data_IF_930912172173
#
_entry.id   IF_930912172173
#
_cell.length_a   1.000
_cell.length_b   1.000
_cell.length_c   1.000
_cell.angle_alpha   90.00
_cell.angle_beta   90.00
_cell.angle_gamma   90.00
#
_symmetry.space_group_name_H-M   'P 1'
#
loop_
_entity.id
_entity.type
_entity.pdbx_description
1 polymer ?
#
# COMPACT_ATOMS: atom_id res chain seq x y z
N UNK A 1 24.61 -31.54 33.28
CA UNK A 1 23.40 -31.26 34.23
C UNK A 1 22.72 -30.08 34.18
N UNK A 2 23.18 -29.50 34.78
CA UNK A 2 22.70 -27.99 34.95
C UNK A 2 23.19 -27.10 33.80
N UNK A 3 23.85 -27.29 33.73
CA UNK A 3 24.59 -26.40 32.18
C UNK A 3 23.61 -26.73 31.00
N UNK A 4 23.12 -27.74 30.93
CA UNK A 4 22.23 -28.21 29.68
C UNK A 4 21.06 -27.20 29.92
N UNK A 5 20.51 -27.86 31.16
CA UNK A 5 18.98 -27.10 31.03
C UNK A 5 18.97 -25.25 31.32
N UNK A 6 20.50 -24.85 31.57
CA UNK A 6 20.51 -23.37 31.37
C UNK A 6 20.01 -22.86 30.34
N UNK A 7 21.18 -23.76 29.23
CA UNK A 7 21.12 -22.96 27.47
C UNK A 7 19.75 -23.84 27.15
N UNK A 8 18.85 -24.97 27.51
CA UNK A 8 17.71 -24.92 27.00
C UNK A 8 16.49 -23.60 27.24
N UNK A 9 16.56 -23.39 28.89
CA UNK A 9 16.07 -22.09 28.86
C UNK A 9 15.97 -21.02 28.59
N UNK A 10 17.43 -20.70 27.85
CA UNK A 10 18.06 -19.41 27.51
C UNK A 10 17.61 -19.67 25.81
N UNK A 11 17.69 -20.85 25.43
CA UNK A 11 16.90 -20.81 23.68
C UNK A 11 15.54 -20.59 23.75
N UNK A 12 14.68 -20.65 24.57
CA UNK A 12 13.28 -21.03 24.98
C UNK A 12 12.88 -19.38 25.03
N UNK A 13 13.34 -18.81 25.59
CA UNK A 13 13.42 -17.68 26.35
C UNK A 13 13.73 -16.51 25.10
N UNK A 14 15.22 -16.77 24.28
CA UNK A 14 15.03 -16.01 22.81
C UNK A 14 13.95 -16.07 22.10
N UNK A 15 13.88 -17.41 22.13
CA UNK A 15 12.24 -18.04 20.71
C UNK A 15 11.34 -17.03 21.17
N UNK A 16 11.02 -17.10 22.06
CA UNK A 16 9.50 -16.18 22.54
C UNK A 16 9.91 -15.06 22.78
N UNK A 17 11.18 -14.10 23.03
CA UNK A 17 11.68 -12.87 22.56
C UNK A 17 11.43 -12.19 21.48
N UNK A 18 11.65 -12.80 20.52
CA UNK A 18 12.17 -12.56 18.92
C UNK A 18 10.54 -12.82 18.34
N UNK A 19 9.68 -13.84 18.91
CA UNK A 19 8.21 -13.97 18.67
C UNK A 19 7.10 -12.55 19.05
N UNK A 20 7.51 -12.60 20.36
CA UNK A 20 6.69 -11.70 20.43
C UNK A 20 6.91 -10.10 20.53
N UNK A 21 8.48 -9.42 20.01
CA UNK A 21 8.55 -8.75 19.28
C UNK A 21 7.84 -8.43 18.26
N UNK A 22 8.28 -9.63 16.80
CA UNK A 22 7.88 -9.25 16.07
C UNK A 22 5.84 -9.41 15.98
N UNK A 23 5.24 -10.30 16.91
CA UNK A 23 3.74 -9.80 16.58
C UNK A 23 3.66 -8.47 17.16
N UNK A 24 4.18 -7.61 17.94
CA UNK A 24 4.20 -6.42 18.72
C UNK A 24 4.38 -5.79 17.78
N UNK A 25 5.69 -5.80 16.83
CA UNK A 25 5.75 -4.50 15.47
C UNK A 25 4.59 -4.97 14.41
N UNK A 26 4.24 -6.33 14.59
CA UNK A 26 3.22 -6.47 13.50
C UNK A 26 1.61 -5.41 13.85
N UNK A 27 1.36 -5.81 15.12
CA UNK A 27 0.64 -5.15 15.54
C UNK A 27 0.45 -3.22 15.55
N UNK A 28 1.54 -2.82 15.92
CA UNK A 28 1.89 -1.20 15.99
C UNK A 28 1.53 -0.87 13.85
N UNK A 29 2.46 -1.70 13.51
CA UNK A 29 2.14 -1.71 11.89
C UNK A 29 0.57 -1.34 11.20
N UNK A 30 -0.34 -2.32 11.99
CA UNK A 30 -1.49 -2.42 11.70
C UNK A 30 -2.27 -1.25 12.34
N UNK A 31 -2.36 -0.86 13.69
CA UNK A 31 -2.28 0.02 14.35
C UNK A 31 -1.98 1.86 13.49
N UNK A 32 -0.89 1.58 13.12
CA UNK A 32 -0.19 3.21 12.20
C UNK A 32 -1.40 2.87 10.78
N UNK A 33 -1.39 1.73 10.32
CA UNK A 33 -2.44 1.49 8.94
C UNK A 33 -3.63 1.95 9.02
N UNK A 34 -4.59 1.71 10.04
CA UNK A 34 -5.74 2.07 10.80
C UNK A 34 -6.04 3.54 10.73
N UNK A 35 -4.66 4.10 11.57
CA UNK A 35 -4.59 5.40 11.37
C UNK A 35 -4.98 6.28 9.79
N UNK A 36 -3.83 5.75 9.07
CA UNK A 36 -4.00 6.09 7.68
C UNK A 36 -5.29 6.06 7.32
N UNK A 37 -5.59 5.05 7.14
CA UNK A 37 -6.71 4.19 6.32
C UNK A 37 -7.75 5.42 6.76
N UNK A 38 -8.16 5.81 8.24
CA UNK A 38 -9.24 6.73 8.71
C UNK A 38 -8.81 7.94 8.16
N UNK A 39 -7.86 8.70 8.08
CA UNK A 39 -7.14 9.68 6.99
C UNK A 39 -7.51 9.90 6.30
N UNK A 40 -7.08 8.95 5.45
CA UNK A 40 -7.59 8.59 3.41
C UNK A 40 -9.43 8.69 3.77
N UNK A 41 -10.06 7.96 4.08
CA UNK A 41 -11.23 8.31 3.49
C UNK A 41 -11.57 9.52 4.11
N UNK A 42 -11.39 9.97 5.31
CA UNK A 42 -12.06 11.59 5.38
C UNK A 42 -11.17 12.17 4.27
N UNK A 43 -10.40 12.41 3.67
CA UNK A 43 -9.94 13.22 2.60
C UNK A 43 -10.62 13.06 1.64
N UNK A 44 -11.11 11.75 1.43
CA UNK A 44 -12.20 11.39 -0.33
C UNK A 44 -13.18 12.16 0.41
N UNK A 45 -13.84 11.90 1.58
CA UNK A 45 -15.06 12.67 1.86
C UNK A 45 -15.03 13.99 1.79
N UNK A 46 -14.11 14.46 1.98
CA UNK A 46 -13.97 16.28 2.02
C UNK A 46 -13.98 16.81 0.75
N UNK A 47 -13.01 16.07 -0.15
CA UNK A 47 -12.58 16.82 -1.66
C UNK A 47 -12.92 15.52 -2.31
N UNK A 48 -13.92 15.68 -3.82
CA UNK A 48 -14.36 14.57 -4.33
C UNK A 48 -12.98 14.28 -5.36
N UNK A 49 -11.78 15.31 -6.13
CA UNK A 49 -11.37 15.08 -6.76
C UNK A 49 -10.51 13.80 -5.98
N UNK A 50 -10.43 13.14 -4.93
CA UNK A 50 -9.41 12.40 -4.33
C UNK A 50 -10.25 11.20 -4.29
N UNK A 51 -10.02 10.22 -4.82
CA UNK A 51 -10.29 8.77 -4.52
C UNK A 51 -9.25 7.33 -3.84
N UNK A 52 -9.65 6.57 -3.67
CA UNK A 52 -9.25 5.81 -3.10
C UNK A 52 -8.73 4.02 -4.01
N UNK A 53 -7.38 4.60 -4.56
CA UNK A 53 -7.19 3.06 -5.70
C UNK A 53 -6.35 2.08 -4.77
N UNK A 54 -6.73 0.92 -4.69
CA UNK A 54 -6.64 -0.30 -4.44
C UNK A 54 -4.79 -1.32 -5.51
N UNK A 55 -3.51 -0.86 -5.26
CA UNK A 55 -3.09 -1.97 -6.04
C UNK A 55 -2.94 -2.97 -6.54
N UNK A 56 -4.27 -3.54 -7.22
CA UNK A 56 -4.05 -5.38 -7.60
C UNK A 56 -2.67 -5.71 -8.36
N UNK A 57 -2.63 -4.89 -9.04
CA UNK A 57 -1.40 -5.58 -9.72
C UNK A 57 -0.28 -4.63 -10.37
N UNK A 58 1.19 -4.51 -10.22
CA UNK A 58 2.17 -3.73 -10.90
C UNK A 58 2.14 -4.22 -12.54
N UNK A 59 2.54 -3.60 -13.07
CA UNK A 59 2.26 -4.16 -14.92
C UNK A 59 3.82 -3.75 -15.38
N UNK A 60 4.12 -2.64 -14.95
CA UNK A 60 5.16 -2.35 -15.34
C UNK A 60 5.60 -1.03 -14.60
N UNK A 61 7.16 -0.63 -13.72
CA UNK A 61 7.84 0.01 -13.00
C UNK A 61 9.15 0.54 -13.70
N UNK A 62 9.58 1.89 -14.02
CA UNK A 62 10.32 2.65 -14.22
C UNK A 62 10.87 3.34 -13.57
N UNK A 63 12.50 3.46 -13.29
CA UNK A 63 12.92 3.77 -11.80
C UNK A 63 13.00 5.16 -11.99
N UNK A 64 12.56 6.43 -12.89
CA UNK A 64 12.59 7.62 -13.29
C UNK A 64 11.64 7.96 -13.54
N UNK A 65 10.62 7.38 -14.02
CA UNK A 65 9.01 7.48 -14.38
C UNK A 65 8.00 7.40 -13.43
N UNK A 66 7.97 6.36 -12.78
CA UNK A 66 6.59 6.07 -12.02
C UNK A 66 5.97 4.37 -12.65
N UNK A 67 5.15 4.00 -12.13
CA UNK A 67 4.59 2.84 -11.71
C UNK A 67 3.19 2.70 -12.83
N UNK A 68 3.05 1.66 -13.95
CA UNK A 68 1.46 1.13 -14.25
C UNK A 68 1.78 0.71 -13.96
N UNK A 69 -0.02 0.08 -12.83
CA UNK A 69 -0.25 -0.62 -11.95
C UNK A 69 -1.80 -1.03 -12.84
N UNK A 70 -2.41 -2.09 -12.29
CA UNK A 70 -4.05 -2.34 -12.53
C UNK A 70 -4.75 -2.01 -11.04
N UNK A 71 -5.57 -1.15 -11.27
CA UNK A 71 -5.87 -0.77 -9.69
C UNK A 71 -7.50 -1.33 -9.50
N UNK A 72 -8.47 -1.34 -8.48
CA UNK A 72 -9.61 -1.46 -7.59
C UNK A 72 -10.06 0.14 -7.36
N UNK A 73 -11.28 0.69 -7.30
CA UNK A 73 -11.30 1.61 -6.93
C UNK A 73 -12.50 1.49 -6.19
N UNK A 74 -12.08 2.26 -4.82
CA UNK A 74 -13.44 1.61 -3.09
C UNK A 74 -14.33 2.32 -3.86
N UNK A 75 -15.30 1.53 -2.86
CA UNK A 75 -16.52 2.06 -3.22
C UNK A 75 -17.40 1.23 -4.83
N UNK A 76 -16.52 0.84 -5.77
CA UNK A 76 -16.96 0.51 -6.58
C UNK A 76 -16.42 -0.98 -7.40
N UNK A 77 -16.89 -1.45 -8.14
CA UNK A 77 -16.38 -2.73 -8.63
C UNK A 77 -15.45 -2.11 -9.98
N UNK A 78 -15.10 -1.02 -10.29
CA UNK A 78 -14.46 -0.05 -11.47
C UNK A 78 -12.83 -1.01 -11.43
N UNK A 79 -12.31 -1.84 -12.44
CA UNK A 79 -10.92 -2.05 -12.42
C UNK A 79 -10.45 -1.43 -13.78
N UNK A 80 -9.27 -0.29 -13.61
CA UNK A 80 -8.60 0.29 -14.66
C UNK A 80 -6.92 0.07 -14.45
N UNK A 81 -6.43 0.29 -15.71
CA UNK A 81 -5.16 0.71 -15.79
C UNK A 81 -5.07 2.22 -14.92
N UNK A 82 -3.83 2.22 -13.86
CA UNK A 82 -3.09 3.59 -13.60
C UNK A 82 -1.84 3.78 -13.83
N UNK A 83 -1.23 5.36 -14.67
CA UNK A 83 -0.17 5.81 -14.17
C UNK A 83 0.12 6.31 -13.47
N UNK A 84 0.91 6.16 -12.65
CA UNK A 84 1.09 6.92 -11.13
C UNK A 84 2.71 7.64 -11.28
N UNK A 85 2.47 8.62 -11.69
CA UNK A 85 4.24 9.27 -11.71
C UNK A 85 4.83 9.36 -10.47
N UNK A 86 6.47 9.32 -10.61
CA UNK A 86 6.92 9.44 -9.51
C UNK A 86 7.10 8.91 -8.26
N UNK A 87 6.14 7.65 -8.13
CA UNK A 87 6.00 6.17 -7.23
C UNK A 87 5.78 5.54 -7.51
N UNK A 88 6.45 4.67 -6.44
CA UNK A 88 6.78 2.87 -6.57
C UNK A 88 5.82 2.33 -5.87
N UNK A 89 4.53 2.33 -5.70
CA UNK A 89 3.62 1.34 -4.83
C UNK A 89 3.62 -0.42 -4.93
N UNK A 90 3.41 -1.16 -4.14
CA UNK A 90 3.30 -2.47 -4.03
C UNK A 90 2.14 -3.05 -4.50
N UNK A 91 1.75 -4.36 -4.79
CA UNK A 91 0.75 -4.92 -4.60
C UNK A 91 0.05 -5.15 -3.69
N UNK A 92 -1.07 -4.55 -2.93
CA UNK A 92 -1.86 -4.45 -1.65
C UNK A 92 -1.95 -3.12 -1.11
N UNK A 93 -0.88 -2.19 -1.67
CA UNK A 93 -1.12 -0.85 -0.98
C UNK A 93 -2.20 -0.05 -1.45
N UNK A 94 -3.01 0.54 -0.61
CA UNK A 94 -3.80 1.79 -0.83
C UNK A 94 -3.10 2.85 -1.00
N UNK A 95 -3.72 3.80 -2.18
CA UNK A 95 -3.63 4.95 -2.47
C UNK A 95 -4.56 5.68 -2.62
N UNK A 96 -4.10 6.72 -1.90
CA UNK A 96 -4.89 8.21 -2.18
C UNK A 96 -4.84 9.17 -2.84
N UNK A 97 -5.59 9.18 -4.41
CA UNK A 97 -5.12 10.08 -5.93
C UNK A 97 -6.33 10.47 -6.16
N UNK A 98 -5.50 11.68 -6.80
CA UNK A 98 -6.39 12.46 -8.12
C UNK A 98 -6.12 12.44 -9.27
N UNK A 99 -7.01 12.68 -10.66
CA UNK A 99 -6.37 12.26 -11.48
C UNK A 99 -7.71 12.15 -12.46
N UNK A 100 -7.59 11.36 -13.68
CA UNK A 100 -7.95 11.89 -14.74
C UNK A 100 -8.36 10.41 -15.60
N UNK A 101 -9.59 9.96 -16.12
CA UNK A 101 -9.28 8.56 -17.18
C UNK A 101 -9.70 9.52 -18.11
N UNK A 102 -8.29 8.61 -19.05
CA UNK A 102 -8.20 9.03 -20.84
C UNK A 102 -7.21 8.66 -21.62
N UNK A 103 -7.16 9.35 -22.56
CA UNK A 103 -5.96 9.21 -23.93
C UNK A 103 -4.38 9.67 -22.86
N UNK A 104 -4.12 9.28 -22.02
CA UNK A 104 -2.19 9.93 -21.82
C UNK A 104 -1.64 10.11 -22.90
N UNK A 105 -0.57 10.98 -22.96
CA UNK A 105 0.68 11.17 -24.22
C UNK A 105 1.06 10.71 -24.79
N UNK A 106 1.23 9.18 -24.90
CA UNK A 106 1.91 7.63 -24.82
C UNK A 106 1.07 6.82 -25.10
N UNK A 107 -0.32 6.42 -24.82
CA UNK A 107 -1.26 5.69 -24.88
C UNK A 107 -2.66 5.51 -25.41
N UNK A 108 -2.38 4.29 -26.18
CA UNK A 108 -3.52 3.92 -27.31
C UNK A 108 -4.77 3.40 -26.32
N UNK A 109 -4.95 3.25 -25.04
CA UNK A 109 -5.89 3.06 -24.33
C UNK A 109 -6.36 3.93 -23.59
N UNK A 110 -7.79 4.33 -23.90
CA UNK A 110 -8.69 5.48 -23.78
C UNK A 110 -8.84 5.09 -21.75
N UNK A 111 -8.75 3.55 -21.38
CA UNK A 111 -9.04 3.41 -20.00
C UNK A 111 -7.77 3.47 -19.02
N UNK A 112 -7.73 3.90 -18.71
CA UNK A 112 -6.28 4.66 -18.43
C UNK A 112 -6.32 5.84 -17.37
N UNK A 113 -6.49 5.75 -16.01
CA UNK A 113 -6.03 6.55 -14.78
C UNK A 113 -4.87 7.78 -14.78
N UNK A 114 -4.83 8.59 -15.26
CA UNK A 114 -3.33 9.28 -15.02
C UNK A 114 -3.81 10.27 -13.80
N UNK A 115 -2.95 9.68 -12.96
CA UNK A 115 -2.89 10.40 -11.53
C UNK A 115 -1.72 11.71 -11.72
N UNK A 116 -2.37 12.50 -11.03
CA UNK A 116 -1.88 13.62 -11.19
C UNK A 116 -1.21 14.10 -9.60
N UNK A 117 -1.63 13.98 -8.56
CA UNK A 117 -1.61 13.69 -7.24
C UNK A 117 -1.56 12.54 -6.51
N UNK A 118 -0.43 11.96 -5.93
CA UNK A 118 -0.61 11.20 -5.02
C UNK A 118 -0.40 11.55 -3.75
N UNK A 119 -1.63 11.62 -2.83
CA UNK A 119 -1.93 12.08 -1.25
C UNK A 119 -0.99 10.82 -0.64
N UNK A 120 -1.70 9.46 -0.72
CA UNK A 120 -1.24 8.99 0.60
C UNK A 120 -0.68 7.76 -0.15
N UNK A 121 -0.06 6.86 0.56
CA UNK A 121 0.21 5.35 0.24
C UNK A 121 0.30 4.61 1.38
N UNK A 122 -0.87 3.56 1.75
CA UNK A 122 -0.86 2.97 3.26
C UNK A 122 -0.65 1.48 2.88
N UNK A 123 0.21 0.99 3.55
CA UNK A 123 0.59 0.11 3.25
C UNK A 123 -0.47 -1.40 4.82
N UNK A 124 -0.33 -2.61 4.23
CA UNK A 124 -1.11 -2.84 5.78
C UNK A 124 -0.31 -4.31 5.91
#
# INVERSE_FOLDING_TARGET
MLLLLALIGGAIWLVVHLSNQGSRNAQARRAIAHHQWAHAVQVCAYDPRFQLAYIAAIIESYPNKGTKAWVTWYGSNVQQDAWIPLAWPMPGNWLVVSGSTGYGPHHDNPNTFFVEQVHDIIAF
#
